data_IF_896162829225
#
_entry.id   IF_896162829225
#
_cell.length_a   1.000
_cell.length_b   1.000
_cell.length_c   1.000
_cell.angle_alpha   90.00
_cell.angle_beta   90.00
_cell.angle_gamma   90.00
#
_symmetry.space_group_name_H-M   'P 1'
#
loop_
_entity.id
_entity.type
_entity.pdbx_description
1 polymer ?
#
# COMPACT_ATOMS: atom_id res chain seq x y z
N UNK A 1 -35.34 -2.89 4.85
CA UNK A 1 -34.18 -3.23 5.81
C UNK A 1 -32.71 -2.59 5.93
N UNK A 2 -32.98 -1.25 6.12
CA UNK A 2 -32.04 -0.40 5.67
C UNK A 2 -31.42 0.21 7.01
N UNK A 3 -31.07 -0.78 7.72
CA UNK A 3 -30.01 -0.68 9.08
C UNK A 3 -28.49 -1.15 9.17
N UNK A 4 -28.10 -1.37 8.18
CA UNK A 4 -26.63 -1.80 8.22
C UNK A 4 -25.63 -0.97 7.61
N UNK A 5 -26.27 0.34 7.26
CA UNK A 5 -25.51 1.37 6.56
C UNK A 5 -24.74 2.38 7.71
N UNK A 6 -23.49 2.48 8.14
CA UNK A 6 -22.71 3.07 8.84
C UNK A 6 -23.47 4.75 8.38
N UNK A 7 -23.67 5.28 8.88
CA UNK A 7 -23.47 6.85 8.57
C UNK A 7 -21.98 8.25 9.00
N UNK A 8 -21.32 8.33 7.99
CA UNK A 8 -20.54 9.06 8.49
C UNK A 8 -20.71 10.60 8.07
N UNK A 9 -20.70 11.21 9.22
CA UNK A 9 -21.28 12.73 9.02
C UNK A 9 -20.00 13.96 9.63
N UNK A 10 -19.81 14.44 8.72
CA UNK A 10 -18.72 15.75 9.04
C UNK A 10 -19.33 16.67 9.28
N UNK A 11 -19.05 17.13 10.66
CA UNK A 11 -19.46 17.75 11.96
C UNK A 11 -19.09 19.52 11.58
N UNK A 12 -17.42 19.11 11.29
CA UNK A 12 -16.80 20.40 11.32
C UNK A 12 -15.56 20.08 10.09
N UNK A 13 -15.10 20.66 9.34
CA UNK A 13 -14.51 20.67 8.83
C UNK A 13 -13.26 22.14 7.71
N UNK A 14 -12.02 21.80 8.42
CA UNK A 14 -11.18 23.32 8.21
C UNK A 14 -9.88 22.71 7.64
N UNK A 15 -9.08 23.60 6.88
CA UNK A 15 -7.70 22.81 6.08
C UNK A 15 -7.08 22.23 7.06
N UNK A 16 -6.89 22.83 8.60
CA UNK A 16 -6.36 22.17 9.72
C UNK A 16 -6.65 21.65 11.19
N UNK A 17 -8.42 21.05 11.23
CA UNK A 17 -9.28 20.68 11.86
C UNK A 17 -10.49 19.76 11.25
N UNK A 18 -10.92 19.02 11.79
CA UNK A 18 -11.98 18.20 11.58
C UNK A 18 -12.67 17.23 12.60
N UNK A 19 -13.69 17.31 12.27
CA UNK A 19 -14.58 16.74 13.62
C UNK A 19 -15.47 15.82 12.89
N UNK A 20 -15.43 14.36 12.92
CA UNK A 20 -16.26 13.45 12.29
C UNK A 20 -16.79 12.16 13.30
N UNK A 21 -18.41 11.96 12.97
CA UNK A 21 -18.84 11.39 13.27
C UNK A 21 -18.83 9.92 12.71
N UNK A 22 -18.93 8.65 13.28
CA UNK A 22 -19.14 7.65 12.52
C UNK A 22 -20.36 6.49 13.74
N UNK A 23 -21.75 6.82 12.83
CA UNK A 23 -22.64 5.86 13.59
C UNK A 23 -23.68 5.65 12.68
N UNK A 24 -24.59 4.64 13.52
CA UNK A 24 -24.57 3.25 14.07
C UNK A 24 -23.54 2.76 14.33
N UNK A 25 -22.73 2.21 15.26
CA UNK A 25 -21.88 1.34 15.51
C UNK A 25 -22.71 0.02 16.33
N UNK A 26 -22.10 -0.98 16.14
CA UNK A 26 -22.56 -2.07 16.96
C UNK A 26 -21.63 -1.82 18.24
N UNK A 27 -22.26 -2.26 19.42
CA UNK A 27 -21.53 -1.69 21.01
C UNK A 27 -19.89 -2.43 20.79
N UNK A 28 -19.21 -1.46 21.43
CA UNK A 28 -17.65 -1.93 21.57
C UNK A 28 -17.04 -1.62 20.37
N UNK A 29 -17.81 -1.50 19.03
CA UNK A 29 -16.85 -0.74 17.51
C UNK A 29 -16.29 0.06 17.81
N UNK A 30 -17.09 1.22 18.43
CA UNK A 30 -16.62 2.06 18.61
C UNK A 30 -15.40 2.56 19.22
N UNK A 31 -15.16 1.86 19.95
CA UNK A 31 -13.73 1.75 20.77
C UNK A 31 -12.47 1.34 19.91
N UNK A 32 -12.65 -0.11 19.35
CA UNK A 32 -11.87 -0.67 17.97
C UNK A 32 -11.65 0.29 17.36
N UNK A 33 -12.65 0.63 16.32
CA UNK A 33 -12.20 1.79 15.20
C UNK A 33 -11.42 2.97 15.83
N UNK A 34 -12.14 3.72 17.07
CA UNK A 34 -11.56 5.04 17.32
C UNK A 34 -10.12 4.66 18.11
N UNK A 35 -9.82 3.77 18.37
CA UNK A 35 -8.13 3.48 18.86
C UNK A 35 -7.20 3.09 17.86
N UNK A 36 -7.92 2.51 16.88
CA UNK A 36 -7.34 1.88 15.54
C UNK A 36 -7.06 3.05 14.54
N UNK A 37 -7.79 3.69 14.28
CA UNK A 37 -7.53 4.83 13.32
C UNK A 37 -7.11 6.18 13.99
N UNK A 38 -7.23 6.22 15.32
CA UNK A 38 -6.04 7.05 16.32
C UNK A 38 -4.54 6.63 16.12
N UNK A 39 -4.46 5.35 15.86
CA UNK A 39 -2.93 5.11 16.27
C UNK A 39 -2.61 5.03 14.64
N UNK A 40 -3.12 4.90 13.64
CA UNK A 40 -2.69 4.77 12.60
C UNK A 40 -2.37 6.36 11.87
N UNK A 41 -3.38 7.08 12.12
CA UNK A 41 -3.40 8.70 11.90
C UNK A 41 -2.20 9.50 12.38
N UNK A 42 -1.68 9.01 13.88
CA UNK A 42 -0.77 9.24 14.58
C UNK A 42 0.83 9.05 14.07
N UNK A 43 0.79 7.72 13.33
CA UNK A 43 2.13 7.01 13.35
C UNK A 43 2.52 6.71 11.74
N UNK A 44 1.55 6.55 10.48
CA UNK A 44 1.80 5.98 9.45
C UNK A 44 1.02 6.78 8.24
N UNK A 45 0.66 8.04 8.17
CA UNK A 45 0.06 8.64 7.39
C UNK A 45 1.78 9.30 6.95
N UNK A 46 1.72 9.44 5.72
CA UNK A 46 2.82 10.06 4.87
C UNK A 46 3.39 11.49 4.74
N UNK A 47 4.14 12.22 5.00
CA UNK A 47 4.32 13.45 4.75
C UNK A 47 5.32 13.54 4.44
N UNK A 48 5.94 15.25 4.50
CA UNK A 48 7.27 15.63 4.25
C UNK A 48 7.68 16.75 5.22
N UNK A 49 8.76 16.28 5.26
CA UNK A 49 9.85 17.06 6.32
C UNK A 49 10.78 17.88 6.28
N UNK A 50 11.65 19.19 6.14
CA UNK A 50 12.97 19.45 5.78
C UNK A 50 13.81 18.15 6.64
N UNK A 51 14.99 17.93 6.13
CA UNK A 51 15.94 16.55 6.74
C UNK A 51 17.07 17.38 6.99
N UNK A 52 17.58 18.00 6.24
CA UNK A 52 19.15 18.79 6.26
C UNK A 52 19.05 19.97 6.10
N UNK A 53 19.90 20.92 6.18
CA UNK A 53 20.46 21.91 5.17
C UNK A 53 21.48 22.26 5.21
N UNK A 54 21.56 22.80 4.16
CA UNK A 54 23.31 23.37 3.95
C UNK A 54 23.02 24.94 3.64
N UNK A 55 24.23 25.54 4.66
CA UNK A 55 24.09 27.18 5.38
C UNK A 55 25.93 27.46 4.57
N UNK A 56 26.09 28.13 3.34
CA UNK A 56 27.35 28.41 2.78
C UNK A 56 28.21 29.31 4.37
N UNK A 57 29.21 28.59 4.28
CA UNK A 57 30.08 29.10 5.33
C UNK A 57 30.15 28.55 6.63
N UNK A 58 29.02 27.30 6.66
CA UNK A 58 28.40 26.89 8.01
C UNK A 58 28.36 25.45 8.42
N UNK A 59 29.59 25.16 8.89
CA UNK A 59 30.16 23.49 9.08
C UNK A 59 29.32 22.97 10.19
N UNK A 60 28.97 23.37 11.69
CA UNK A 60 28.40 22.97 12.69
C UNK A 60 27.22 23.96 12.81
N UNK A 61 26.67 22.72 13.65
CA UNK A 61 25.24 23.59 14.21
C UNK A 61 25.22 24.93 15.48
N UNK A 62 26.45 24.39 15.89
CA UNK A 62 26.55 25.11 17.24
C UNK A 62 27.16 26.73 16.96
N UNK A 63 27.25 27.21 15.38
CA UNK A 63 27.92 28.26 14.36
C UNK A 63 26.64 29.38 14.60
N UNK A 64 27.68 30.28 14.34
CA UNK A 64 26.66 31.98 14.17
C UNK A 64 26.91 32.26 12.53
N UNK A 65 25.68 32.48 11.96
CA UNK A 65 25.84 32.81 10.58
C UNK A 65 26.07 34.90 10.52
N UNK A 66 26.85 35.40 9.79
CA UNK A 66 27.44 36.33 9.52
C UNK A 66 25.84 37.14 9.28
N UNK A 67 25.51 38.54 10.15
CA UNK A 67 24.37 38.95 9.60
C UNK A 67 22.81 38.65 9.57
N UNK A 68 23.30 37.16 9.92
CA UNK A 68 22.02 36.74 10.39
C UNK A 68 21.57 36.87 11.90
N UNK A 69 20.35 37.37 12.59
CA UNK A 69 20.26 37.50 14.04
C UNK A 69 19.93 36.21 14.68
N UNK A 70 19.67 35.61 14.20
CA UNK A 70 19.50 34.10 14.72
C UNK A 70 20.70 33.12 14.45
N UNK A 71 20.90 32.12 15.69
CA UNK A 71 21.99 31.33 15.21
C UNK A 71 21.57 29.99 14.42
N UNK A 72 22.35 29.11 14.17
CA UNK A 72 22.10 27.87 13.27
C UNK A 72 20.99 27.21 13.94
N UNK A 73 21.31 26.57 15.21
CA UNK A 73 19.92 25.84 16.07
C UNK A 73 18.82 26.58 15.68
N UNK A 74 18.62 27.58 16.27
CA UNK A 74 17.02 28.65 15.94
C UNK A 74 16.70 28.62 14.30
N UNK A 75 17.50 28.41 13.57
CA UNK A 75 17.00 28.39 12.17
C UNK A 75 16.61 27.25 11.60
N UNK A 76 17.45 26.15 12.12
CA UNK A 76 16.99 24.63 12.08
C UNK A 76 15.48 24.28 12.92
N UNK A 77 15.32 24.87 13.75
CA UNK A 77 14.07 25.06 14.82
C UNK A 77 13.22 25.31 13.81
N UNK A 78 13.22 26.41 13.22
CA UNK A 78 12.58 27.27 12.37
C UNK A 78 12.06 26.06 11.20
N UNK A 79 13.25 25.88 10.67
CA UNK A 79 12.85 25.14 9.04
C UNK A 79 12.27 23.71 9.64
N UNK A 80 12.70 23.18 10.84
CA UNK A 80 11.42 22.28 11.17
C UNK A 80 10.30 22.24 10.87
N UNK A 81 9.56 23.49 11.70
CA UNK A 81 8.34 23.82 12.20
C UNK A 81 7.75 24.10 10.81
N UNK A 82 8.28 24.29 9.44
CA UNK A 82 7.44 24.93 8.57
C UNK A 82 6.95 23.55 7.52
N UNK A 83 5.26 23.44 7.57
CA UNK A 83 4.76 22.39 6.89
C UNK A 83 4.97 22.53 5.56
N UNK A 84 5.27 21.24 5.12
CA UNK A 84 6.02 21.18 3.87
C UNK A 84 4.86 19.97 2.89
N UNK A 85 4.31 20.27 1.73
CA UNK A 85 3.86 19.22 0.99
C UNK A 85 5.06 18.69 0.10
N UNK A 86 5.10 18.09 -0.48
CA UNK A 86 6.25 17.05 -1.24
C UNK A 86 5.49 15.84 -2.05
N UNK A 87 5.49 16.06 -4.10
CA UNK A 87 4.72 14.89 -4.37
C UNK A 87 5.93 13.87 -4.97
N UNK A 88 7.18 14.43 -4.50
CA UNK A 88 8.43 12.95 -5.11
C UNK A 88 8.46 12.33 -4.23
N UNK A 89 8.66 11.14 -4.16
CA UNK A 89 9.73 10.25 -3.96
C UNK A 89 11.12 9.96 -3.43
N UNK A 90 11.25 11.06 -4.49
CA UNK A 90 13.10 11.60 -4.12
C UNK A 90 13.05 12.39 -3.06
N UNK A 91 14.61 12.85 -2.80
CA UNK A 91 15.06 14.37 -1.87
C UNK A 91 14.78 14.83 -3.09
N UNK A 92 14.06 15.97 -2.59
CA UNK A 92 14.48 17.33 -3.16
C UNK A 92 15.52 18.36 -2.19
N UNK A 93 15.93 19.30 -3.49
CA UNK A 93 17.13 20.42 -2.91
C UNK A 93 16.45 21.61 -3.28
N UNK A 94 15.71 22.65 -2.76
CA UNK A 94 15.72 23.92 -2.12
C UNK A 94 16.48 24.86 -2.38
N UNK A 95 16.69 25.87 -3.34
CA UNK A 95 17.58 26.85 -2.76
C UNK A 95 17.09 28.06 -2.55
N UNK A 96 17.52 29.04 -1.76
CA UNK A 96 17.24 30.06 -1.28
C UNK A 96 18.37 30.93 -0.97
N UNK A 97 18.37 32.14 -1.65
CA UNK A 97 19.37 32.97 -1.38
C UNK A 97 18.33 34.43 -1.15
N UNK A 98 18.78 35.48 0.02
CA UNK A 98 18.32 36.34 0.44
C UNK A 98 19.56 37.16 0.43
N UNK A 99 19.08 38.39 0.54
CA UNK A 99 19.83 39.89 0.51
C UNK A 99 19.32 40.80 1.79
N UNK A 100 20.09 41.65 2.81
CA UNK A 100 19.64 42.31 3.60
C UNK A 100 19.55 43.73 3.43
N UNK A 101 18.44 44.41 4.11
CA UNK A 101 18.05 43.96 5.44
C UNK A 101 16.87 43.31 5.34
N UNK A 102 16.25 42.49 6.04
CA UNK A 102 15.17 41.72 5.50
C UNK A 102 14.57 40.76 6.33
N UNK A 103 13.44 40.52 6.81
CA UNK A 103 12.83 39.01 7.63
C UNK A 103 12.95 38.09 6.20
N UNK A 104 13.43 36.85 6.75
CA UNK A 104 13.55 35.95 5.22
C UNK A 104 12.92 35.14 5.55
N UNK A 105 11.83 34.83 4.83
CA UNK A 105 10.39 33.90 5.01
C UNK A 105 10.29 32.91 4.05
N UNK A 106 9.58 32.12 3.71
CA UNK A 106 9.40 30.89 2.82
C UNK A 106 9.11 31.48 1.08
N UNK A 107 8.96 32.49 1.41
CA UNK A 107 8.26 33.12 -0.12
C UNK A 107 9.92 33.03 -0.62
N UNK A 108 11.38 33.39 -0.26
CA UNK A 108 12.31 33.35 -0.02
C UNK A 108 13.22 32.19 -0.84
N UNK A 109 12.12 30.91 -1.23
CA UNK A 109 12.79 30.47 -1.61
C UNK A 109 12.81 29.77 -2.80
N UNK A 110 13.58 29.01 -3.72
CA UNK A 110 13.78 28.95 -5.30
C UNK A 110 11.99 28.22 -5.26
N UNK A 111 10.82 28.46 -6.22
CA UNK A 111 9.97 27.71 -6.25
C UNK A 111 10.63 26.56 -7.23
N UNK A 112 9.91 25.30 -6.25
CA UNK A 112 9.96 23.87 -7.07
C UNK A 112 8.94 23.09 -7.40
N UNK A 113 8.63 22.49 -8.29
CA UNK A 113 7.36 21.73 -9.50
C UNK A 113 6.74 20.91 -8.16
N UNK A 114 7.43 20.14 -7.63
CA UNK A 114 7.27 19.09 -6.65
C UNK A 114 7.16 19.20 -4.96
N UNK A 115 7.58 20.60 -4.96
CA UNK A 115 7.22 21.07 -3.90
C UNK A 115 6.50 22.17 -3.45
N UNK A 116 5.60 21.85 -2.62
CA UNK A 116 4.45 23.19 -2.02
C UNK A 116 4.53 23.65 -0.65
N UNK A 117 5.05 24.98 0.16
CA UNK A 117 4.73 25.22 1.08
C UNK A 117 2.59 25.96 1.50
N UNK A 118 2.17 25.55 2.23
CA UNK A 118 1.05 26.22 2.66
C UNK A 118 0.75 27.13 3.15
N UNK A 119 2.20 27.90 4.15
CA UNK A 119 2.09 29.23 4.48
C UNK A 119 3.94 29.43 4.20
N UNK A 120 3.90 30.54 3.10
CA UNK A 120 4.72 31.44 2.23
C UNK A 120 4.92 32.37 3.17
N UNK A 121 4.57 32.47 4.01
CA UNK A 121 4.90 33.70 5.26
C UNK A 121 5.60 33.24 6.37
N UNK A 122 5.36 31.53 6.72
CA UNK A 122 6.25 31.10 7.41
C UNK A 122 7.61 31.90 7.66
N UNK A 123 8.01 32.27 9.10
CA UNK A 123 9.43 32.63 9.37
C UNK A 123 10.51 31.60 9.35
N UNK A 124 11.58 32.41 8.72
CA UNK A 124 12.86 31.66 8.65
C UNK A 124 13.83 32.00 9.53
N UNK A 125 14.23 33.64 9.38
CA UNK A 125 15.45 34.18 10.41
C UNK A 125 15.42 35.93 9.50
N UNK A 126 15.92 36.45 10.61
CA UNK A 126 16.39 37.92 9.81
C UNK A 126 17.50 38.28 9.87
N UNK A 127 17.71 38.80 9.05
CA UNK A 127 18.90 39.11 8.12
C UNK A 127 19.27 40.83 7.92
N UNK A 128 20.65 41.21 8.64
CA UNK A 128 20.97 42.58 8.68
C UNK A 128 21.47 43.06 7.28
N UNK A 129 21.30 44.74 7.51
CA UNK A 129 21.73 45.19 6.42
C UNK A 129 23.35 45.28 5.68
N UNK A 130 23.62 44.65 4.69
CA UNK A 130 25.07 44.46 3.74
C UNK A 130 25.47 43.39 3.51
N UNK A 131 24.51 41.86 4.64
CA UNK A 131 24.75 40.83 4.42
C UNK A 131 23.51 40.30 3.39
N UNK A 132 24.37 38.84 3.01
CA UNK A 132 23.45 37.95 2.07
C UNK A 132 23.55 36.27 2.65
N UNK A 133 22.28 35.75 2.37
CA UNK A 133 21.75 34.26 3.06
C UNK A 133 22.02 33.59 2.02
N UNK A 134 22.83 32.34 1.75
CA UNK A 134 22.68 31.42 0.45
C UNK A 134 22.91 30.09 1.48
N UNK A 135 21.43 29.18 1.48
CA UNK A 135 21.70 28.15 1.49
C UNK A 135 20.74 26.89 1.14
N UNK A 136 20.73 25.47 0.89
CA UNK A 136 20.31 24.19 0.25
C UNK A 136 19.56 23.47 1.10
N UNK A 137 18.48 23.45 0.79
CA UNK A 137 17.40 23.47 2.13
C UNK A 137 16.67 21.45 1.37
N UNK A 138 17.01 20.17 2.30
CA UNK A 138 16.68 19.17 1.60
C UNK A 138 15.20 19.02 2.50
N UNK A 139 14.21 18.27 1.45
CA UNK A 139 13.03 18.05 1.89
C UNK A 139 12.96 17.00 1.49
N UNK A 140 12.80 15.79 2.19
CA UNK A 140 12.17 14.30 2.34
C UNK A 140 10.84 13.75 2.45
N UNK A 141 10.18 12.83 1.78
CA UNK A 141 8.98 12.01 2.43
C UNK A 141 9.38 11.21 3.43
N UNK A 142 8.32 10.58 4.26
CA UNK A 142 8.77 9.66 4.85
C UNK A 142 7.00 9.60 6.06
N UNK A 143 6.74 8.91 7.14
CA UNK A 143 6.45 8.74 8.28
C UNK A 143 6.92 8.58 9.22
N UNK A 144 5.85 9.23 10.46
CA UNK A 144 6.03 9.47 11.85
C UNK A 144 6.96 10.57 12.14
N UNK A 145 8.40 10.05 12.60
CA UNK A 145 9.37 11.00 13.28
C UNK A 145 11.04 9.96 13.24
N UNK A 146 11.45 10.85 12.48
CA UNK A 146 12.68 10.41 12.30
C UNK A 146 14.25 11.51 13.28
N UNK A 147 15.23 10.57 14.00
CA UNK A 147 15.68 11.48 15.14
C UNK A 147 17.42 11.93 14.07
N UNK A 148 17.74 12.87 14.51
CA UNK A 148 18.76 13.46 14.89
C UNK A 148 20.15 12.61 14.30
N UNK A 149 20.38 11.26 14.83
CA UNK A 149 21.18 10.72 15.39
C UNK A 149 21.03 9.61 14.06
N UNK A 150 20.56 9.46 13.25
CA UNK A 150 20.12 8.61 12.06
C UNK A 150 21.44 8.06 11.44
N UNK A 151 21.89 7.31 10.63
CA UNK A 151 22.10 7.23 9.32
C UNK A 151 22.32 7.97 8.77
N UNK A 152 23.64 8.88 8.80
CA UNK A 152 23.77 9.94 7.50
C UNK A 152 23.40 9.46 6.24
N UNK A 153 22.40 10.25 4.95
CA UNK A 153 22.04 9.29 4.03
C UNK A 153 23.08 10.09 2.75
N UNK A 154 23.33 8.95 2.13
CA UNK A 154 24.71 9.11 1.22
C UNK A 154 24.17 10.18 0.03
N UNK A 155 23.16 10.63 -0.15
CA UNK A 155 22.51 12.09 -1.13
C UNK A 155 23.09 13.34 -0.09
N UNK A 156 23.52 13.24 0.94
CA UNK A 156 23.43 14.29 1.77
C UNK A 156 25.28 14.65 1.63
N UNK A 157 25.73 15.95 1.13
CA UNK A 157 26.54 16.73 1.24
C UNK A 157 27.73 16.66 2.61
N UNK A 158 28.56 16.43 2.80
CA UNK A 158 29.37 16.46 3.74
C UNK A 158 29.05 17.55 4.34
N UNK A 159 29.40 18.62 4.05
CA UNK A 159 28.89 19.88 4.82
C UNK A 159 27.44 20.14 5.29
N UNK A 160 26.37 19.73 5.14
CA UNK A 160 24.75 19.51 5.32
C UNK A 160 24.85 19.08 6.37
N UNK A 161 24.07 19.75 7.67
CA UNK A 161 23.65 19.85 8.61
C UNK A 161 22.14 19.33 8.84
N UNK A 162 22.26 18.31 9.21
CA UNK A 162 21.34 17.05 9.26
C UNK A 162 20.48 17.50 10.57
N UNK A 163 18.92 17.67 10.67
CA UNK A 163 18.36 17.79 11.42
C UNK A 163 16.85 16.81 11.99
N UNK A 164 16.05 16.59 13.03
CA UNK A 164 15.30 15.80 13.13
C UNK A 164 14.16 16.26 12.10
N UNK A 165 13.42 15.04 11.72
CA UNK A 165 12.20 15.67 11.26
C UNK A 165 11.04 14.83 11.55
N UNK A 166 10.07 15.89 11.63
CA UNK A 166 8.85 15.17 11.98
C UNK A 166 7.77 15.33 10.55
N UNK A 167 7.60 14.29 10.14
CA UNK A 167 7.16 14.04 9.01
C UNK A 167 5.43 13.31 8.86
N UNK A 168 4.51 13.40 10.24
CA UNK A 168 3.41 13.23 10.20
C UNK A 168 3.23 14.64 10.25
N UNK A 169 1.59 14.51 9.07
CA UNK A 169 1.08 15.90 9.23
C UNK A 169 -0.52 16.18 10.03
N UNK A 170 -0.27 15.14 10.83
CA UNK A 170 -1.18 14.49 12.09
C UNK A 170 -0.69 15.22 13.58
N UNK A 171 -1.24 16.16 14.34
CA UNK A 171 -0.58 17.00 15.32
C UNK A 171 -1.47 15.89 16.34
N UNK A 172 -2.72 16.04 16.23
CA UNK A 172 -3.23 15.17 17.37
C UNK A 172 -4.54 14.75 16.81
N UNK A 173 -4.96 13.84 17.77
CA UNK A 173 -6.32 12.99 17.39
C UNK A 173 -6.80 12.90 19.00
N UNK A 174 -7.51 12.86 19.18
CA UNK A 174 -9.27 12.23 20.03
C UNK A 174 -10.10 11.95 19.71
N UNK A 175 -10.96 10.64 20.37
CA UNK A 175 -11.77 10.42 20.19
C UNK A 175 -12.76 9.94 21.53
N UNK A 176 -14.37 10.38 21.01
CA UNK A 176 -15.40 10.21 22.24
C UNK A 176 -16.05 9.25 21.41
N UNK A 177 -16.71 8.09 22.12
CA UNK A 177 -18.05 7.61 22.36
C UNK A 177 -19.13 7.73 23.23
N UNK A 178 -20.02 7.43 22.41
CA UNK A 178 -21.36 7.91 22.97
C UNK A 178 -22.37 6.98 23.10
N UNK A 179 -23.33 6.65 23.61
CA UNK A 179 -24.66 5.87 23.67
C UNK A 179 -25.48 6.68 22.39
N UNK A 180 -25.76 5.60 21.48
CA UNK A 180 -26.75 6.16 20.45
C UNK A 180 -27.96 4.86 20.25
N UNK A 181 -28.94 5.37 20.60
CA UNK A 181 -30.42 5.03 20.51
C UNK A 181 -30.52 4.65 18.97
N UNK A 182 -31.36 3.60 18.34
CA UNK A 182 -31.61 3.33 17.31
C UNK A 182 -33.18 2.92 17.50
N UNK A 183 -34.15 3.32 17.37
CA UNK A 183 -35.81 2.61 17.70
C UNK A 183 -35.49 2.12 18.87
N UNK A 184 -35.68 0.57 19.19
CA UNK A 184 -35.98 0.31 20.66
C UNK A 184 -34.58 0.16 21.26
N UNK A 185 -33.67 -0.12 20.26
CA UNK A 185 -32.43 -0.56 20.92
C UNK A 185 -31.60 0.98 21.34
N UNK A 186 -30.81 0.80 22.58
CA UNK A 186 -29.71 1.84 22.94
C UNK A 186 -28.77 1.76 23.06
N UNK A 187 -27.93 0.38 22.34
CA UNK A 187 -27.03 -0.13 22.75
C UNK A 187 -25.68 0.08 21.41
N UNK A 188 -25.94 1.03 20.43
CA UNK A 188 -25.28 1.33 19.63
C UNK A 188 -24.22 2.19 19.78
N UNK A 189 -23.05 2.54 19.65
CA UNK A 189 -22.07 3.14 19.46
C UNK A 189 -21.91 4.35 18.82
N UNK A 190 -21.64 5.65 19.12
CA UNK A 190 -21.34 6.17 18.43
C UNK A 190 -20.49 7.14 18.55
N UNK A 191 -19.34 6.89 17.78
CA UNK A 191 -18.37 7.56 17.73
C UNK A 191 -17.48 8.78 16.74
N UNK A 192 -16.90 9.87 17.93
CA UNK A 192 -16.79 11.06 16.95
C UNK A 192 -14.83 11.12 17.53
N UNK A 193 -14.36 11.21 16.27
CA UNK A 193 -13.02 11.51 16.12
C UNK A 193 -13.05 13.46 15.86
N UNK A 194 -11.69 13.48 16.41
CA UNK A 194 -11.58 15.18 16.51
C UNK A 194 -9.96 15.25 16.04
N UNK A 195 -9.57 15.61 14.74
CA UNK A 195 -8.28 15.88 13.77
C UNK A 195 -8.04 16.78 14.04
N UNK A 196 -6.57 16.87 14.39
CA UNK A 196 -5.63 18.61 14.30
C UNK A 196 -4.71 18.16 13.38
N UNK A 197 -4.89 18.76 11.95
CA UNK A 197 -3.24 18.70 11.07
C UNK A 197 -2.46 20.11 10.98
N UNK A 198 -1.72 19.79 10.35
CA UNK A 198 -0.67 20.72 10.17
C UNK A 198 -0.83 21.82 8.73
N UNK A 199 -1.93 21.71 8.17
CA UNK A 199 -2.40 22.25 6.60
C UNK A 199 -1.84 21.47 5.28
N UNK A 200 -1.04 20.86 5.59
CA UNK A 200 -0.62 19.71 4.17
C UNK A 200 -1.33 19.00 4.26
N UNK A 201 -2.25 18.12 5.02
CA UNK A 201 -3.16 17.16 4.61
C UNK A 201 -4.51 17.44 5.40
N UNK A 202 -5.56 17.53 4.31
CA UNK A 202 -7.31 17.65 5.12
C UNK A 202 -7.48 16.92 6.05
N UNK A 203 -7.93 16.82 7.39
CA UNK A 203 -8.65 15.56 8.53
C UNK A 203 -9.11 14.54 7.75
N UNK A 204 -10.00 14.77 6.75
CA UNK A 204 -10.98 14.20 5.71
C UNK A 204 -9.76 13.08 4.99
N UNK A 205 -9.11 13.73 4.30
CA UNK A 205 -8.16 12.86 3.80
C UNK A 205 -7.25 11.87 4.36
N UNK A 206 -6.52 12.75 5.56
CA UNK A 206 -5.85 11.90 6.53
C UNK A 206 -6.62 10.98 6.95
N UNK A 207 -7.93 10.80 7.03
CA UNK A 207 -9.14 9.30 7.48
C UNK A 207 -9.47 8.65 6.70
N UNK A 208 -9.04 8.79 5.33
CA UNK A 208 -9.11 8.42 4.33
C UNK A 208 -8.16 7.44 3.99
N UNK A 209 -6.84 7.92 4.11
CA UNK A 209 -5.56 7.21 4.01
C UNK A 209 -5.34 6.13 5.30
N UNK A 210 -5.75 6.67 6.48
CA UNK A 210 -5.44 5.44 7.69
C UNK A 210 -6.45 4.81 7.50
N UNK A 211 -8.05 4.57 7.24
CA UNK A 211 -8.66 3.55 6.69
C UNK A 211 -8.56 2.33 5.78
N UNK A 212 -7.78 3.26 4.72
CA UNK A 212 -6.85 2.45 3.37
C UNK A 212 -5.74 1.54 3.85
N UNK A 213 -5.07 2.03 5.24
CA UNK A 213 -3.82 1.48 5.65
C UNK A 213 -4.13 0.06 6.31
N UNK A 214 -5.49 0.04 7.09
CA UNK A 214 -6.17 -0.50 8.10
C UNK A 214 -6.64 -1.92 7.22
N UNK A 215 -7.15 -1.10 5.99
CA UNK A 215 -7.56 -2.72 5.41
C UNK A 215 -6.92 -3.11 4.24
N UNK A 216 -6.03 -2.55 4.20
CA UNK A 216 -4.66 -3.25 3.27
C UNK A 216 -4.26 -4.19 4.38
N UNK A 217 -3.93 -3.45 5.38
CA UNK A 217 -3.37 -5.07 6.95
C UNK A 217 -4.69 -6.51 6.72
N UNK A 218 -5.87 -5.94 6.82
CA UNK A 218 -7.36 -6.67 7.16
C UNK A 218 -6.91 -7.71 6.04
N UNK A 219 -6.95 -7.01 4.93
CA UNK A 219 -7.54 -7.90 3.36
C UNK A 219 -6.02 -8.76 3.84
N UNK A 220 -4.72 -8.14 3.67
CA UNK A 220 -3.73 -9.54 3.93
C UNK A 220 -3.60 -10.52 4.43
N UNK A 221 -3.82 -9.99 5.99
CA UNK A 221 -4.79 -11.14 6.79
C UNK A 221 -5.37 -11.88 6.36
N UNK A 222 -6.80 -11.85 6.18
CA UNK A 222 -7.43 -12.81 5.34
C UNK A 222 -6.75 -13.36 4.14
N UNK A 223 -6.11 -12.72 2.75
CA UNK A 223 -5.71 -13.39 2.17
C UNK A 223 -4.79 -14.87 2.26
N UNK A 224 -3.95 -14.07 3.31
CA UNK A 224 -2.81 -14.96 4.25
C UNK A 224 -3.55 -16.34 4.65
N UNK A 225 -4.89 -16.26 5.47
CA UNK A 225 -5.32 -17.04 6.02
C UNK A 225 -6.41 -18.17 5.42
N UNK A 226 -6.76 -17.16 4.20
CA UNK A 226 -8.07 -18.05 3.52
C UNK A 226 -6.96 -19.04 2.47
N UNK A 227 -5.89 -18.91 2.01
CA UNK A 227 -5.14 -19.82 1.48
C UNK A 227 -5.59 -19.48 -0.48
N UNK A 228 -4.54 -20.01 -1.16
CA UNK A 228 -4.98 -19.64 -2.53
C UNK A 228 -6.01 -20.68 -2.96
N UNK A 229 -7.34 -19.78 -3.24
CA UNK A 229 -8.67 -20.29 -3.88
C UNK A 229 -9.77 -19.66 -3.26
N UNK A 230 -9.22 -19.06 -1.95
CA UNK A 230 -10.79 -18.57 -1.11
C UNK A 230 -10.95 -16.78 -1.68
N UNK A 231 -12.27 -17.29 -2.20
CA UNK A 231 -12.75 -15.74 -2.78
C UNK A 231 -12.86 -14.56 -2.22
N UNK A 232 -12.74 -13.58 -3.22
CA UNK A 232 -12.24 -12.26 -2.44
C UNK A 232 -12.95 -11.76 -1.19
N UNK A 233 -13.35 -10.85 -0.40
CA UNK A 233 -14.06 -10.72 0.57
C UNK A 233 -15.59 -10.15 0.21
N UNK A 234 -15.69 -9.60 -1.01
CA UNK A 234 -17.03 -9.58 -1.12
C UNK A 234 -17.57 -10.85 -1.25
N UNK A 235 -17.06 -11.95 -1.38
CA UNK A 235 -17.67 -12.98 -2.08
C UNK A 235 -17.80 -13.97 0.01
N UNK A 236 -17.33 -13.91 0.64
CA UNK A 236 -17.34 -13.91 2.19
C UNK A 236 -18.52 -13.21 2.74
N UNK A 237 -18.55 -11.89 2.50
CA UNK A 237 -19.79 -10.60 2.98
C UNK A 237 -21.04 -11.46 2.18
N UNK A 238 -20.76 -11.34 1.12
CA UNK A 238 -22.29 -12.26 0.52
C UNK A 238 -22.88 -13.19 0.89
N UNK A 239 -22.17 -14.26 0.73
CA UNK A 239 -22.60 -15.07 1.66
C UNK A 239 -22.83 -15.67 3.21
N UNK A 240 -22.45 -14.40 4.10
CA UNK A 240 -23.04 -14.32 4.78
C UNK A 240 -24.45 -13.77 4.91
N UNK A 241 -24.73 -12.47 3.67
CA UNK A 241 -25.69 -11.82 3.60
C UNK A 241 -26.33 -13.07 3.38
N UNK A 242 -26.51 -13.68 2.66
CA UNK A 242 -27.00 -14.90 1.74
C UNK A 242 -27.57 -15.99 2.95
N UNK A 243 -26.86 -16.38 4.05
CA UNK A 243 -27.21 -17.81 4.89
C UNK A 243 -27.62 -16.38 5.99
N UNK A 244 -28.02 -15.31 6.28
CA UNK A 244 -28.42 -14.52 7.31
C UNK A 244 -29.79 -14.30 7.25
N UNK A 245 -30.02 -14.74 5.06
CA UNK A 245 -31.55 -14.49 4.75
C UNK A 245 -32.35 -15.46 4.43
N UNK A 246 -31.45 -16.58 4.32
CA UNK A 246 -31.83 -18.19 4.34
C UNK A 246 -32.16 -18.75 5.80
N UNK A 247 -31.55 -18.15 6.87
CA UNK A 247 -32.46 -17.96 9.02
C UNK A 247 -32.99 -17.60 8.74
N UNK A 248 -33.92 -16.27 8.22
CA UNK A 248 -34.89 -15.51 8.45
C UNK A 248 -35.97 -16.03 7.45
N UNK A 249 -36.09 -16.71 6.24
CA UNK A 249 -36.95 -17.27 5.67
C UNK A 249 -37.54 -18.66 5.84
N UNK A 250 -38.22 -18.97 6.89
CA UNK A 250 -38.93 -19.96 6.86
C UNK A 250 -40.44 -20.19 6.50
N UNK A 251 -40.26 -21.28 5.73
CA UNK A 251 -41.65 -21.65 4.77
C UNK A 251 -42.55 -20.98 3.61
N UNK A 252 -42.37 -21.77 2.22
CA UNK A 252 -43.06 -22.27 1.72
C UNK A 252 -42.72 -22.67 0.15
N UNK A 253 -42.88 -23.95 -0.53
CA UNK A 253 -43.29 -24.40 -1.16
C UNK A 253 -42.28 -24.23 -2.81
N UNK A 254 -42.42 -25.57 -2.99
CA UNK A 254 -41.94 -26.66 -4.20
C UNK A 254 -42.53 -26.25 -5.26
N UNK A 255 -41.92 -25.44 -6.26
CA UNK A 255 -42.38 -25.77 -7.82
C UNK A 255 -41.32 -25.96 -9.20
N UNK A 256 -41.14 -27.30 -9.40
CA UNK A 256 -39.92 -27.02 -10.68
C UNK A 256 -40.80 -26.29 -11.73
N UNK A 257 -39.91 -25.72 -12.94
CA UNK A 257 -39.58 -25.58 -13.89
C UNK A 257 -38.95 -24.62 -14.86
N UNK A 258 -38.33 -24.77 -15.75
CA UNK A 258 -37.38 -24.15 -17.21
C UNK A 258 -36.83 -23.13 -17.64
N UNK A 259 -36.14 -22.67 -17.52
CA UNK A 259 -35.91 -22.23 -18.82
C UNK A 259 -34.54 -21.57 -18.61
N UNK A 260 -33.81 -21.93 -20.29
CA UNK A 260 -32.42 -21.40 -20.54
C UNK A 260 -32.70 -20.22 -20.82
N UNK A 261 -31.35 -19.19 -20.61
CA UNK A 261 -30.60 -18.27 -21.50
C UNK A 261 -29.73 -17.08 -20.54
N UNK A 262 -28.43 -17.41 -21.16
CA UNK A 262 -27.90 -15.83 -20.82
C UNK A 262 -26.22 -16.14 -19.94
N UNK A 263 -25.82 -16.42 -20.70
CA UNK A 263 -24.57 -16.41 -20.95
C UNK A 263 -23.48 -15.53 -20.37
N UNK A 264 -23.36 -15.25 -19.24
CA UNK A 264 -22.26 -14.41 -18.19
C UNK A 264 -21.17 -14.85 -17.91
N UNK A 265 -19.64 -14.42 -18.59
CA UNK A 265 -18.52 -15.29 -17.93
C UNK A 265 -18.19 -14.90 -16.60
N UNK A 266 -18.47 -15.61 -15.29
CA UNK A 266 -17.66 -15.61 -14.37
C UNK A 266 -16.17 -16.11 -14.16
N UNK A 267 -15.26 -15.37 -14.17
CA UNK A 267 -13.74 -15.93 -13.82
C UNK A 267 -13.95 -17.13 -13.01
N UNK A 268 -13.89 -18.22 -13.20
CA UNK A 268 -13.27 -19.16 -12.32
C UNK A 268 -11.97 -19.83 -13.47
N UNK A 269 -11.25 -19.02 -13.62
CA UNK A 269 -10.10 -19.35 -15.03
C UNK A 269 -9.35 -20.11 -14.07
N UNK A 270 -9.41 -21.45 -15.01
CA UNK A 270 -8.99 -22.46 -14.94
C UNK A 270 -7.05 -22.22 -14.61
N UNK A 271 -6.72 -21.29 -15.29
CA UNK A 271 -5.53 -20.89 -15.26
C UNK A 271 -5.09 -20.24 -13.47
N UNK A 272 -5.73 -20.44 -12.59
CA UNK A 272 -5.35 -20.27 -11.14
C UNK A 272 -5.54 -21.80 -10.59
N UNK A 273 -6.01 -22.59 -10.93
CA UNK A 273 -5.52 -23.78 -10.47
C UNK A 273 -4.08 -23.96 -10.37
N UNK A 274 -3.83 -24.88 -8.90
CA UNK A 274 -2.91 -25.74 -8.82
C UNK A 274 -2.61 -27.25 -9.84
N UNK A 275 -1.55 -27.26 -10.33
CA UNK A 275 -1.02 -28.21 -11.23
C UNK A 275 -1.34 -29.70 -11.15
N UNK A 276 -1.64 -29.52 -9.33
CA UNK A 276 -2.02 -30.78 -8.84
C UNK A 276 -3.59 -30.99 -9.66
N UNK A 277 -4.34 -30.39 -9.68
CA UNK A 277 -5.59 -30.40 -10.35
C UNK A 277 -5.43 -31.22 -11.56
N UNK A 278 -4.78 -31.15 -12.49
CA UNK A 278 -4.29 -31.78 -13.26
C UNK A 278 -4.29 -33.60 -13.08
N UNK A 279 -4.19 -33.91 -12.23
CA UNK A 279 -4.35 -35.54 -11.56
C UNK A 279 -2.64 -36.13 -12.59
N UNK A 280 -1.56 -35.41 -12.25
CA UNK A 280 -0.42 -36.21 -13.16
C UNK A 280 0.19 -36.84 -12.32
N UNK A 281 0.85 -37.83 -12.93
CA UNK A 281 1.79 -38.89 -11.98
C UNK A 281 2.48 -37.74 -11.07
N UNK A 282 2.57 -38.86 -9.97
CA UNK A 282 3.73 -38.22 -9.03
C UNK A 282 4.86 -37.85 -9.06
N UNK A 283 5.53 -38.19 -10.68
CA UNK A 283 6.48 -38.14 -11.14
C UNK A 283 6.54 -36.91 -11.79
N UNK A 284 5.48 -36.64 -12.82
CA UNK A 284 5.60 -35.29 -13.46
C UNK A 284 5.52 -33.79 -12.74
N UNK A 285 4.76 -34.30 -11.80
CA UNK A 285 3.68 -33.65 -10.90
C UNK A 285 5.10 -32.89 -10.00
N UNK A 286 5.88 -33.49 -9.91
CA UNK A 286 7.32 -33.14 -8.86
C UNK A 286 8.29 -32.55 -9.84
N UNK A 287 8.55 -32.86 -11.04
CA UNK A 287 9.21 -32.48 -12.34
C UNK A 287 8.68 -30.80 -12.06
N UNK A 288 7.64 -30.62 -12.28
CA UNK A 288 6.93 -29.53 -12.44
C UNK A 288 7.35 -28.66 -11.39
N UNK A 289 6.46 -29.04 -10.15
CA UNK A 289 7.08 -28.29 -8.93
C UNK A 289 8.39 -27.91 -8.91
N UNK A 290 9.28 -28.98 -8.75
CA UNK A 290 11.12 -28.55 -8.75
C UNK A 290 11.59 -27.34 -10.40
N UNK A 291 10.84 -27.44 -11.07
CA UNK A 291 10.70 -26.06 -12.03
C UNK A 291 10.55 -25.39 -11.78
N UNK A 292 9.23 -25.02 -10.48
CA UNK A 292 8.95 -23.49 -10.64
C UNK A 292 7.29 -23.10 -11.15
N UNK A 293 7.09 -24.39 -11.58
CA UNK A 293 5.35 -24.50 -12.07
C UNK A 293 4.50 -24.87 -11.56
N UNK A 294 3.67 -23.86 -10.15
CA UNK A 294 2.51 -24.00 -9.58
C UNK A 294 1.72 -24.21 -10.40
N UNK A 295 1.02 -23.16 -10.85
CA UNK A 295 -0.43 -23.41 -11.62
C UNK A 295 -0.49 -23.50 -12.53
N UNK A 296 -1.70 -24.24 -13.26
CA UNK A 296 -1.97 -24.41 -14.60
C UNK A 296 -1.72 -23.18 -15.76
N UNK A 297 -2.41 -22.16 -15.54
CA UNK A 297 -1.59 -20.96 -15.95
C UNK A 297 -0.32 -20.79 -16.64
N UNK A 298 0.80 -21.33 -15.42
CA UNK A 298 2.01 -20.69 -15.81
C UNK A 298 2.33 -21.90 -16.73
N UNK A 299 2.10 -23.13 -16.53
CA UNK A 299 2.22 -24.37 -17.19
C UNK A 299 1.59 -24.27 -18.50
N UNK A 300 0.69 -23.49 -18.97
CA UNK A 300 0.00 -23.39 -20.40
C UNK A 300 0.61 -21.87 -21.29
N UNK A 301 1.33 -20.99 -20.55
CA UNK A 301 2.35 -19.92 -20.97
C UNK A 301 3.68 -20.06 -21.25
N UNK A 302 4.34 -21.79 -20.98
CA UNK A 302 5.59 -22.33 -21.28
C UNK A 302 5.12 -23.37 -22.23
N UNK A 303 6.45 -23.08 -23.33
CA UNK A 303 6.64 -23.81 -24.61
C UNK A 303 6.88 -25.27 -24.19
N UNK A 304 6.75 -26.68 -25.20
CA UNK A 304 7.45 -28.04 -24.95
C UNK A 304 8.75 -27.77 -24.63
N UNK A 305 10.09 -26.59 -25.61
CA UNK A 305 11.11 -26.92 -25.81
C UNK A 305 11.40 -26.17 -24.06
N UNK A 306 10.64 -25.56 -23.43
CA UNK A 306 10.79 -24.64 -22.13
C UNK A 306 10.91 -25.77 -21.17
N UNK A 307 9.60 -26.42 -21.13
CA UNK A 307 9.31 -27.80 -20.13
C UNK A 307 10.37 -29.08 -20.43
N UNK A 308 10.82 -29.40 -21.46
CA UNK A 308 12.24 -30.53 -21.74
C UNK A 308 13.70 -29.98 -21.22
N UNK A 309 13.38 -28.41 -21.22
CA UNK A 309 14.75 -28.01 -20.20
C UNK A 309 14.63 -28.40 -18.48
N UNK A 310 13.43 -28.96 -18.06
CA UNK A 310 13.57 -28.84 -16.63
C UNK A 310 13.88 -30.10 -16.11
N UNK A 311 14.88 -30.23 -15.31
CA UNK A 311 15.65 -31.53 -14.87
C UNK A 311 14.58 -33.00 -14.50
N UNK A 312 14.93 -34.19 -15.49
CA UNK A 312 14.33 -35.22 -15.11
C UNK A 312 12.78 -35.15 -15.61
N UNK A 313 12.50 -34.07 -16.69
CA UNK A 313 10.57 -34.14 -17.34
C UNK A 313 11.28 -34.71 -18.73
N UNK A 314 10.60 -35.65 -18.97
CA UNK A 314 10.82 -36.46 -20.08
C UNK A 314 9.78 -36.41 -20.90
N UNK A 315 10.00 -37.28 -22.55
CA UNK A 315 8.81 -37.00 -23.33
C UNK A 315 7.70 -37.66 -23.01
N UNK A 316 8.04 -38.43 -22.20
CA UNK A 316 6.85 -39.37 -21.73
C UNK A 316 5.71 -38.44 -20.95
N UNK A 317 6.05 -37.63 -19.88
CA UNK A 317 5.83 -36.83 -19.06
C UNK A 317 5.19 -35.86 -19.44
N UNK A 318 5.88 -35.34 -20.89
CA UNK A 318 5.19 -33.95 -21.69
C UNK A 318 4.04 -34.41 -22.19
N UNK A 319 3.60 -35.31 -22.97
CA UNK A 319 2.88 -36.13 -23.21
C UNK A 319 1.55 -36.58 -22.00
N UNK A 320 1.89 -37.39 -21.38
CA UNK A 320 0.96 -36.98 -19.74
C UNK A 320 0.33 -35.58 -19.71
N UNK A 321 1.24 -34.57 -19.42
CA UNK A 321 0.60 -33.38 -19.04
C UNK A 321 -0.44 -32.53 -20.33
N UNK A 322 -0.18 -33.17 -21.63
CA UNK A 322 -0.58 -32.13 -22.81
C UNK A 322 -1.69 -33.21 -23.04
N UNK A 323 -2.22 -34.76 -22.65
CA UNK A 323 -3.06 -35.14 -22.88
C UNK A 323 -4.20 -34.81 -21.97
N UNK A 324 -3.68 -34.54 -20.40
CA UNK A 324 -4.77 -34.03 -18.83
C UNK A 324 -5.21 -32.58 -19.58
N UNK A 325 -4.06 -31.57 -20.28
CA UNK A 325 -4.20 -30.01 -20.32
C UNK A 325 -5.63 -30.10 -21.63
N UNK A 326 -5.63 -31.10 -22.33
CA UNK A 326 -6.05 -31.39 -23.62
C UNK A 326 -8.12 -31.98 -23.21
N UNK A 327 -8.22 -32.25 -21.52
CA UNK A 327 -9.21 -32.40 -20.84
C UNK A 327 -9.88 -31.12 -20.44
N UNK A 328 -8.92 -30.27 -20.53
CA UNK A 328 -9.79 -28.61 -20.33
C UNK A 328 -9.51 -27.55 -21.13
N UNK A 329 -9.78 -28.53 -22.24
CA UNK A 329 -9.48 -27.56 -23.78
C UNK A 329 -7.98 -26.42 -23.74
N UNK A 330 -7.21 -27.04 -22.94
CA UNK A 330 -5.85 -26.01 -22.93
C UNK A 330 -4.86 -26.92 -23.22
N UNK A 331 -3.86 -26.02 -23.81
CA UNK A 331 -2.63 -26.01 -24.89
C UNK A 331 -1.47 -25.28 -24.44
N UNK A 332 -0.33 -25.79 -24.68
CA UNK A 332 0.62 -25.04 -24.35
C UNK A 332 0.99 -24.21 -25.10
N UNK A 333 1.36 -22.71 -24.61
CA UNK A 333 1.76 -21.95 -25.48
C UNK A 333 3.24 -22.77 -26.87
N UNK A 334 2.37 -22.16 -27.88
CA UNK A 334 3.47 -22.30 -29.44
C UNK A 334 2.45 -23.69 -30.13
N UNK A 335 1.64 -24.43 -29.11
CA UNK A 335 1.23 -25.30 -30.13
C UNK A 335 -0.46 -24.83 -31.47
N UNK A 336 0.34 -24.44 -32.61
CA UNK A 336 -0.82 -24.14 -33.34
C UNK A 336 -0.99 -25.73 -34.03
N UNK A 337 -2.06 -26.24 -33.81
CA UNK A 337 -3.21 -27.17 -34.08
C UNK A 337 -2.34 -27.78 -35.60
N UNK A 338 -1.37 -29.08 -35.64
CA UNK A 338 -1.54 -29.75 -36.91
C UNK A 338 -1.62 -31.52 -36.34
N UNK A 339 -2.63 -31.76 -37.08
CA UNK A 339 -2.65 -33.35 -36.80
C UNK A 339 -1.40 -34.33 -36.89
N UNK A 340 -1.28 -35.31 -35.79
CA UNK A 340 -0.69 -36.05 -35.59
C UNK A 340 -0.30 -37.21 -36.47
N UNK A 341 0.26 -37.15 -37.53
CA UNK A 341 0.96 -38.32 -38.34
C UNK A 341 1.32 -39.32 -37.81
N UNK A 342 0.37 -40.53 -37.26
CA UNK A 342 1.49 -41.69 -36.62
C UNK A 342 2.27 -42.01 -38.00
N UNK A 343 3.86 -41.73 -37.62
CA UNK A 343 4.81 -43.23 -38.17
C UNK A 343 6.30 -42.66 -37.41
N UNK A 344 6.29 -43.54 -36.58
CA UNK A 344 7.86 -44.58 -36.33
C UNK A 344 7.73 -45.09 -35.06
N UNK A 345 7.94 -46.95 -35.65
CA UNK A 345 8.28 -47.40 -35.12
C UNK A 345 9.66 -47.40 -34.34
N UNK A 346 9.81 -47.87 -33.01
CA UNK A 346 11.25 -48.42 -32.80
C UNK A 346 12.44 -48.09 -33.37
N UNK A 347 13.32 -47.94 -31.86
CA UNK A 347 14.52 -48.72 -32.09
C UNK A 347 14.91 -48.89 -30.44
N UNK A 348 14.78 -49.86 -29.33
CA UNK A 348 16.04 -50.17 -28.58
C UNK A 348 17.19 -50.08 -28.80
N UNK A 349 17.97 -49.49 -27.77
CA UNK A 349 19.31 -50.46 -26.83
C UNK A 349 19.61 -49.96 -25.98
N UNK A 350 19.36 -49.82 -24.53
CA UNK A 350 20.69 -51.17 -24.25
C UNK A 350 21.82 -50.67 -23.72
N UNK A 351 21.52 -50.87 -22.33
CA UNK A 351 22.46 -51.25 -21.05
C UNK A 351 24.42 -51.19 -21.66
N UNK A 352 24.61 -50.91 -20.58
CA UNK A 352 26.61 -51.36 -20.13
C UNK A 352 26.95 -50.08 -20.13
N UNK A 353 27.66 -49.66 -18.97
CA UNK A 353 28.88 -49.93 -18.04
C UNK A 353 29.09 -49.14 -17.00
N UNK A 354 29.09 -49.17 -15.84
CA UNK A 354 29.71 -50.14 -14.91
C UNK A 354 31.10 -49.89 -15.04
N UNK A 355 31.81 -49.15 -13.80
CA UNK A 355 33.30 -48.89 -13.80
C UNK A 355 34.14 -47.72 -13.32
N UNK A 356 35.00 -47.70 -12.28
CA UNK A 356 36.01 -47.13 -11.84
C UNK A 356 36.42 -45.79 -12.63
N UNK A 357 36.79 -45.21 -11.80
CA UNK A 357 37.61 -44.47 -10.84
C UNK A 357 37.02 -43.79 -10.00
#
# INVERSE_FOLDING_TARGET
>A
MEHDRHEIIVQESTPSYGKITVEPLERGYGVTLGNSLRRVLLSSISGAAVVAVRVEGVLHEFSTIPGVKEDVIELLVNLKHIPVRCHSTSVRTLHLEAKGPKAVTVSDIDPDSEVEFPDPEAYICTLEEGHSLSMDIYVATGTGYAPIDRPRASYLPVDALQTDALFSPVQRVTYDIQDKRMGQRTDYDSLTLEIWTNGVVTPESAVIQASRILKGYYSSIVDSLAGPGTSSLDEIFKNDEASRAAAMGGNKGFDAHSGLSGFQMGENSIYSRPVRDLELSVRSENCLLRGGVHMIGELVSRTRDDLLKIRNLGKISLKEIEEKLAKFDLHLSGDISTPLDDDDEDLDDNEQNLKEE
#
